data_IF_314148577152
#
_entry.id   IF_314148577152
#
_cell.length_a   1.000
_cell.length_b   1.000
_cell.length_c   1.000
_cell.angle_alpha   90.00
_cell.angle_beta   90.00
_cell.angle_gamma   90.00
#
_symmetry.space_group_name_H-M   'P 1'
#
loop_
_entity.id
_entity.type
_entity.pdbx_description
1 polymer ?
#
# COMPACT_ATOMS: atom_id res chain seq x y z
N UNK A 1 14.26 10.21 9.84
CA UNK A 1 14.15 8.76 10.32
C UNK A 1 15.44 8.19 9.13
N UNK A 2 15.99 7.14 9.85
CA UNK A 2 17.01 6.75 8.93
C UNK A 2 15.98 5.22 8.15
N UNK A 3 15.66 5.43 6.79
CA UNK A 3 15.33 4.74 6.34
C UNK A 3 16.36 3.70 5.91
N UNK A 4 16.00 2.01 5.64
CA UNK A 4 16.70 1.23 5.42
C UNK A 4 17.40 1.14 3.92
N UNK A 5 18.21 0.71 3.36
CA UNK A 5 18.64 0.48 2.19
C UNK A 5 17.75 0.06 1.01
N UNK A 6 16.89 -1.32 1.81
CA UNK A 6 16.15 -1.84 0.97
C UNK A 6 14.69 -0.87 0.71
N UNK A 7 14.62 -0.26 1.62
CA UNK A 7 13.24 0.42 1.67
C UNK A 7 13.49 1.39 0.90
N UNK A 8 14.65 2.23 0.64
CA UNK A 8 14.87 3.39 -0.30
C UNK A 8 15.31 3.20 -1.80
N UNK A 9 15.81 1.62 -2.05
CA UNK A 9 15.70 1.35 -3.13
C UNK A 9 14.72 0.97 -3.71
N UNK A 10 13.38 0.02 -2.84
CA UNK A 10 11.77 -0.05 -3.19
C UNK A 10 11.10 1.32 -3.37
N UNK A 11 11.35 2.11 -2.77
CA UNK A 11 10.86 3.79 -3.17
C UNK A 11 11.40 4.34 -4.34
N UNK A 12 12.53 3.71 -5.03
CA UNK A 12 12.68 4.50 -6.00
C UNK A 12 12.14 3.75 -7.34
N UNK A 13 11.69 2.47 -7.29
CA UNK A 13 11.43 1.95 -8.60
C UNK A 13 9.50 1.88 -8.30
N UNK A 14 9.30 3.15 -8.04
CA UNK A 14 7.56 2.33 -8.35
C UNK A 14 7.79 4.66 -8.20
N UNK A 15 6.45 5.11 -8.53
CA UNK A 15 6.29 6.63 -8.55
C UNK A 15 5.15 6.49 -7.68
N UNK A 16 5.10 7.52 -7.19
CA UNK A 16 4.01 7.87 -6.15
C UNK A 16 2.89 8.66 -6.30
N UNK A 17 3.22 9.53 -7.24
CA UNK A 17 2.40 10.22 -7.92
C UNK A 17 1.38 10.00 -9.50
N UNK A 18 1.75 8.32 -9.50
CA UNK A 18 1.29 8.00 -11.11
C UNK A 18 0.01 7.02 -10.07
N UNK A 19 -0.91 7.23 -11.05
CA UNK A 19 -2.35 5.75 -10.46
C UNK A 19 -2.08 4.90 -10.90
N UNK A 20 -1.68 3.80 -10.81
CA UNK A 20 -1.24 2.77 -10.92
C UNK A 20 -2.53 1.56 -11.15
N UNK A 21 -2.97 1.33 -12.09
CA UNK A 21 -3.90 0.43 -12.91
C UNK A 21 -4.03 -1.47 -11.85
N UNK A 22 -4.79 -1.79 -11.23
CA UNK A 22 -5.21 -2.96 -9.81
C UNK A 22 -3.85 -3.98 -10.80
N UNK A 23 -4.02 -4.50 -11.72
CA UNK A 23 -3.08 -5.80 -12.65
C UNK A 23 -1.51 -5.34 -12.20
N UNK A 24 -1.24 -3.71 -12.93
CA UNK A 24 0.35 -2.99 -13.03
C UNK A 24 0.29 -2.97 -11.14
N UNK A 25 -0.26 -2.28 -10.40
CA UNK A 25 0.27 -2.46 -9.03
C UNK A 25 0.18 -3.93 -8.26
N UNK A 26 -0.36 -5.12 -8.51
CA UNK A 26 0.05 -6.39 -7.98
C UNK A 26 1.25 -6.68 -8.51
N UNK A 27 1.64 -6.35 -9.71
CA UNK A 27 2.72 -6.90 -10.19
C UNK A 27 4.02 -5.95 -9.46
N UNK A 28 3.96 -5.22 -9.54
CA UNK A 28 4.79 -4.25 -8.97
C UNK A 28 4.82 -4.38 -7.53
N UNK A 29 4.03 -4.60 -6.60
CA UNK A 29 4.13 -5.28 -5.55
C UNK A 29 4.79 -6.48 -5.02
N UNK A 30 4.45 -7.29 -5.80
CA UNK A 30 5.31 -8.70 -5.71
C UNK A 30 6.80 -8.12 -6.42
N UNK A 31 7.00 -7.13 -7.52
CA UNK A 31 8.43 -6.79 -7.51
C UNK A 31 9.12 -6.05 -6.33
N UNK A 32 8.46 -5.52 -5.17
CA UNK A 32 9.22 -4.79 -4.34
C UNK A 32 9.06 -5.99 -2.91
N UNK A 33 9.26 -7.07 -3.09
CA UNK A 33 8.87 -7.92 -1.97
C UNK A 33 10.43 -7.88 -1.97
N UNK A 34 11.70 -7.84 -1.18
CA UNK A 34 12.89 -8.26 -1.00
C UNK A 34 13.39 -9.42 -0.31
N UNK A 35 12.45 -9.87 0.58
CA UNK A 35 12.40 -10.63 1.87
C UNK A 35 12.27 -12.43 1.44
N UNK A 36 12.98 -13.18 2.07
CA UNK A 36 13.21 -14.35 1.72
C UNK A 36 11.90 -15.60 2.52
N UNK A 37 10.57 -14.26 2.70
CA UNK A 37 9.58 -15.27 3.32
C UNK A 37 8.21 -14.51 2.70
N UNK A 38 7.36 -15.12 3.06
CA UNK A 38 5.66 -14.77 2.34
C UNK A 38 5.31 -13.63 3.14
N UNK A 39 5.68 -12.49 2.07
CA UNK A 39 5.12 -10.92 2.40
C UNK A 39 3.89 -10.76 2.84
N UNK A 40 3.17 -10.22 3.88
CA UNK A 40 1.55 -9.91 3.74
C UNK A 40 1.19 -8.34 2.44
N UNK A 41 0.53 -8.55 1.44
CA UNK A 41 -0.22 -7.37 0.79
C UNK A 41 -1.08 -6.70 1.99
N UNK A 42 -1.18 -5.42 2.22
CA UNK A 42 -1.95 -4.92 2.66
C UNK A 42 -2.48 -3.62 2.03
N UNK A 43 -3.56 -2.91 2.01
CA UNK A 43 -4.23 -2.17 1.24
C UNK A 43 -4.84 -1.05 2.12
N UNK A 44 -3.85 0.45 1.94
CA UNK A 44 -4.88 1.78 2.60
C UNK A 44 -5.66 2.00 2.06
N UNK A 45 -7.08 2.44 1.92
CA UNK A 45 -7.98 2.85 1.74
C UNK A 45 -8.08 4.43 2.72
N UNK A 46 -8.76 5.40 1.85
CA UNK A 46 -8.74 6.64 2.74
C UNK A 46 -10.52 6.79 2.37
N UNK A 47 -10.83 6.55 3.31
CA UNK A 47 -12.71 6.62 3.32
C UNK A 47 -13.09 7.93 3.91
N UNK A 48 -14.05 8.51 3.02
CA UNK A 48 -14.11 10.03 2.97
C UNK A 48 -15.48 10.03 4.52
N UNK A 49 -15.50 9.02 5.03
CA UNK A 49 -16.84 8.62 5.85
C UNK A 49 -16.24 9.77 7.49
N UNK A 50 -17.00 10.28 8.22
CA UNK A 50 -16.85 10.81 9.41
C UNK A 50 -16.73 10.08 10.26
N UNK A 51 -15.94 9.57 11.07
CA UNK A 51 -15.76 8.85 12.12
C UNK A 51 -16.34 9.03 13.21
N UNK A 52 -16.96 10.46 13.86
CA UNK A 52 -17.66 10.89 14.58
C UNK A 52 -19.23 10.78 14.91
N UNK A 53 -19.64 10.28 13.34
CA UNK A 53 -21.14 9.95 12.53
C UNK A 53 -21.45 8.27 13.16
N UNK A 54 -22.07 7.71 13.90
CA UNK A 54 -22.39 6.12 14.07
C UNK A 54 -22.65 5.53 12.75
N UNK A 55 -23.40 6.45 11.80
CA UNK A 55 -24.26 5.79 10.97
C UNK A 55 -22.95 5.56 9.52
N UNK A 56 -21.59 6.82 9.61
CA UNK A 56 -20.73 6.58 8.44
C UNK A 56 -19.98 5.28 8.74
N UNK A 57 -19.96 4.39 9.66
CA UNK A 57 -18.80 3.35 10.64
C UNK A 57 -19.00 2.51 9.39
N UNK A 58 -18.21 2.37 8.56
CA UNK A 58 -18.01 1.05 7.53
C UNK A 58 -17.39 -0.44 8.18
N UNK A 59 -18.10 -0.97 8.68
CA UNK A 59 -17.54 -2.62 9.00
C UNK A 59 -18.53 -3.62 7.89
N UNK A 60 -17.61 -4.20 7.45
CA UNK A 60 -17.88 -5.24 6.83
C UNK A 60 -17.08 -6.44 6.79
N UNK A 61 -16.96 -7.46 6.87
CA UNK A 61 -16.80 -8.89 7.14
C UNK A 61 -16.25 -9.51 5.32
#
# INVERSE_FOLDING_TARGET
MAQGKKYSDATKRYDRDALHGVGEALGLVKSLAPANFDETVEVVVRLGVDPRKADQMVRGT
#
